data_IF_235792723509
#
_entry.id   IF_235792723509
#
_cell.length_a   1.000
_cell.length_b   1.000
_cell.length_c   1.000
_cell.angle_alpha   90.00
_cell.angle_beta   90.00
_cell.angle_gamma   90.00
#
_symmetry.space_group_name_H-M   'P 1'
#
loop_
_entity.id
_entity.type
_entity.pdbx_description
1 polymer ?
#
# COMPACT_ATOMS: atom_id res chain seq x y z
N UNK A 1 12.88 6.05 7.04
CA UNK A 1 13.09 5.29 6.12
C UNK A 1 11.86 4.78 5.15
N UNK A 2 11.90 4.53 4.17
CA UNK A 2 10.76 4.26 3.13
C UNK A 2 9.79 3.39 4.01
N UNK A 3 10.25 2.33 4.41
CA UNK A 3 9.32 1.78 5.27
C UNK A 3 8.72 2.27 6.22
N UNK A 4 9.08 3.46 6.78
CA UNK A 4 8.05 4.36 7.86
C UNK A 4 7.51 5.20 7.33
N UNK A 5 7.32 5.75 5.63
CA UNK A 5 6.45 6.05 4.97
C UNK A 5 5.44 5.08 4.81
N UNK A 6 5.84 3.86 4.75
CA UNK A 6 5.20 2.92 3.89
C UNK A 6 4.18 2.75 5.31
N UNK A 7 4.24 2.46 6.14
CA UNK A 7 3.85 1.96 7.51
C UNK A 7 2.74 3.42 8.01
N UNK A 8 3.30 4.47 7.82
CA UNK A 8 2.29 5.53 7.85
C UNK A 8 1.27 6.08 7.20
N UNK A 9 1.91 5.54 5.70
CA UNK A 9 0.38 5.46 4.52
C UNK A 9 -0.20 4.43 5.13
N UNK A 10 -0.04 3.01 5.74
CA UNK A 10 -0.79 1.61 5.88
C UNK A 10 -2.11 2.32 7.13
N UNK A 11 -1.16 3.30 8.11
CA UNK A 11 -2.06 3.67 9.21
C UNK A 11 -3.12 4.67 8.66
N UNK A 12 -2.66 5.94 7.97
CA UNK A 12 -3.70 6.71 7.51
C UNK A 12 -4.50 6.01 6.64
N UNK A 13 -4.70 4.97 5.60
CA UNK A 13 -5.56 4.42 4.75
C UNK A 13 -6.60 3.51 6.39
N UNK A 14 -5.96 3.00 6.99
CA UNK A 14 -6.76 2.09 7.97
C UNK A 14 -7.80 2.95 8.75
N UNK A 15 -7.51 4.54 9.47
CA UNK A 15 -7.84 5.38 9.40
C UNK A 15 -9.32 6.07 9.12
N UNK A 16 -9.06 6.25 7.60
CA UNK A 16 -10.00 6.45 6.11
C UNK A 16 -10.79 5.32 6.03
N UNK A 17 -10.53 4.21 6.38
CA UNK A 17 -11.11 2.95 6.15
C UNK A 17 -12.57 2.90 7.44
N UNK A 18 -11.97 3.34 8.92
CA UNK A 18 -12.96 3.55 9.79
C UNK A 18 -13.82 4.77 9.86
N UNK A 19 -13.18 5.50 8.82
CA UNK A 19 -14.18 6.53 8.80
C UNK A 19 -15.10 6.40 8.23
N UNK A 20 -15.05 5.63 6.39
CA UNK A 20 -16.10 5.20 5.45
C UNK A 20 -16.96 4.20 6.34
N UNK A 21 -16.71 3.10 7.50
CA UNK A 21 -17.22 2.67 7.97
C UNK A 21 -18.11 3.08 8.88
N UNK A 22 -17.51 4.27 9.72
CA UNK A 22 -18.48 4.98 10.20
C UNK A 22 -19.81 5.47 9.45
N UNK A 23 -19.38 6.63 8.76
CA UNK A 23 -20.34 6.62 7.09
C UNK A 23 -21.43 5.98 6.92
N UNK A 24 -20.80 4.51 6.61
CA UNK A 24 -21.82 3.07 5.96
C UNK A 24 -22.93 2.57 7.01
N UNK A 25 -22.46 2.55 8.10
CA UNK A 25 -23.05 2.40 8.68
C UNK A 25 -24.50 3.32 9.46
N UNK A 26 -24.17 4.74 9.48
CA UNK A 26 -25.15 5.82 9.20
C UNK A 26 -25.92 5.85 8.59
N UNK A 27 -25.46 5.11 7.75
CA UNK A 27 -26.34 5.57 6.13
C UNK A 27 -26.91 3.89 6.07
N UNK A 28 -27.00 2.98 6.96
CA UNK A 28 -27.31 2.04 6.66
C UNK A 28 -26.86 1.05 5.76
N UNK A 29 -26.18 1.54 4.62
CA UNK A 29 -25.20 0.87 3.36
C UNK A 29 -24.99 -0.30 4.03
N UNK A 30 -25.45 -1.85 3.98
CA UNK A 30 -24.79 -2.80 4.59
C UNK A 30 -24.40 -3.77 3.63
N UNK A 31 -24.93 -3.33 2.66
CA UNK A 31 -24.79 -3.98 0.84
C UNK A 31 -24.14 -3.10 -0.34
N UNK A 32 -23.21 -3.79 -1.19
CA UNK A 32 -22.70 -2.49 -1.81
C UNK A 32 -23.69 -2.11 -3.03
N UNK A 33 -23.62 -1.04 -3.04
CA UNK A 33 -24.91 -0.41 -3.64
C UNK A 33 -24.34 -0.31 -5.38
N UNK A 34 -23.24 -0.20 -5.79
CA UNK A 34 -22.29 -0.77 -6.59
C UNK A 34 -22.70 -1.33 -7.85
N UNK A 35 -23.38 -1.04 -9.09
CA UNK A 35 -23.22 -2.87 -10.06
C UNK A 35 -21.55 -2.46 -10.75
N UNK A 36 -21.33 -1.48 -11.01
CA UNK A 36 -19.63 -1.78 -11.31
C UNK A 36 -18.57 -1.28 -10.63
N UNK A 37 -17.33 -2.10 -10.81
CA UNK A 37 -16.26 -1.68 -9.92
C UNK A 37 -15.96 -0.32 -10.86
N UNK A 38 -16.17 0.60 -10.29
CA UNK A 38 -15.89 1.88 -10.43
C UNK A 38 -14.43 1.81 -9.55
N UNK A 39 -13.25 2.67 -9.71
CA UNK A 39 -12.11 3.20 -9.20
C UNK A 39 -12.63 3.41 -7.01
N UNK A 40 -12.90 2.73 -6.55
CA UNK A 40 -13.39 2.98 -5.09
C UNK A 40 -12.14 4.18 -4.90
N UNK A 41 -12.98 4.92 -4.38
CA UNK A 41 -11.96 6.53 -3.88
C UNK A 41 -12.31 6.40 -2.64
N UNK A 42 -11.50 7.00 -1.84
CA UNK A 42 -11.89 7.08 -0.09
C UNK A 42 -13.44 7.72 0.07
N UNK A 43 -13.83 8.51 -0.55
CA UNK A 43 -15.48 8.97 -0.26
C UNK A 43 -16.70 8.02 -1.28
N UNK A 44 -16.31 7.11 -1.91
CA UNK A 44 -17.17 6.30 -2.56
C UNK A 44 -16.94 4.68 -1.96
N UNK A 45 -15.85 4.90 -0.95
CA UNK A 45 -15.65 3.51 -0.09
C UNK A 45 -16.70 2.94 0.90
N UNK A 46 -17.92 3.74 1.38
CA UNK A 46 -19.00 3.99 2.12
C UNK A 46 -20.14 2.72 1.15
N UNK A 47 -20.08 3.12 -0.03
CA UNK A 47 -20.99 2.94 -1.44
C UNK A 47 -20.61 0.81 -1.44
N UNK A 48 -19.44 0.64 -1.17
CA UNK A 48 -18.85 -0.83 -1.12
C UNK A 48 -19.59 -1.97 -0.11
N UNK A 49 -20.36 -0.75 1.10
CA UNK A 49 -21.00 -1.77 2.11
C UNK A 49 -20.31 -1.82 3.97
N UNK A 50 -20.77 -1.86 4.68
CA UNK A 50 -20.18 -1.89 6.16
C UNK A 50 -19.60 -3.23 6.01
N UNK A 51 -20.17 -4.14 5.42
CA UNK A 51 -19.57 -5.62 5.44
C UNK A 51 -17.76 -5.46 4.85
N UNK A 52 -18.01 -5.06 3.49
CA UNK A 52 -16.80 -4.74 2.81
C UNK A 52 -15.59 -3.78 3.27
N UNK A 53 -16.32 -2.91 4.32
CA UNK A 53 -15.36 -2.14 4.55
C UNK A 53 -14.92 -2.62 5.89
N UNK A 54 -15.21 -3.61 7.05
CA UNK A 54 -14.83 -4.29 8.03
C UNK A 54 -14.03 -5.46 7.68
N UNK A 55 -14.14 -5.83 7.03
CA UNK A 55 -13.39 -7.08 5.91
C UNK A 55 -12.26 -5.86 5.30
N UNK A 56 -12.32 -5.02 4.98
CA UNK A 56 -11.09 -4.50 4.76
C UNK A 56 -10.37 -3.75 5.74
N UNK A 57 -10.72 -3.82 7.36
CA UNK A 57 -9.90 -3.25 8.34
C UNK A 57 -9.68 -4.44 8.84
N UNK A 58 -10.26 -5.72 9.16
CA UNK A 58 -10.02 -6.95 9.53
C UNK A 58 -8.36 -7.59 8.59
N UNK A 59 -8.78 -7.66 7.73
CA UNK A 59 -7.47 -7.99 6.81
C UNK A 59 -6.25 -6.83 5.68
N UNK A 60 -6.42 -6.02 6.62
CA UNK A 60 -5.67 -4.48 6.69
C UNK A 60 -4.23 -4.53 7.01
N UNK A 61 -4.20 -5.58 8.10
CA UNK A 61 -3.09 -6.65 8.80
C UNK A 61 -2.25 -7.30 7.44
N UNK A 62 -3.02 -8.48 7.13
CA UNK A 62 -2.43 -8.41 5.68
C UNK A 62 -2.19 -8.45 4.16
N UNK A 63 -2.58 -7.28 4.46
CA UNK A 63 -2.55 -6.88 3.34
C UNK A 63 -1.07 -6.10 2.87
N UNK A 64 -0.45 -6.69 1.53
CA UNK A 64 1.00 -6.33 1.21
C UNK A 64 1.07 -4.59 1.47
N UNK A 65 1.92 -4.19 1.87
CA UNK A 65 2.70 -2.91 1.92
C UNK A 65 2.95 -2.35 0.48
N UNK A 66 1.95 -1.45 -0.13
CA UNK A 66 2.37 -0.99 -1.34
C UNK A 66 3.10 0.06 -1.35
N UNK A 67 4.77 -0.17 -1.68
CA UNK A 67 5.75 0.54 -1.65
C UNK A 67 5.34 1.21 -3.31
N UNK A 68 6.40 2.58 -3.25
CA UNK A 68 5.99 3.20 -4.29
C UNK A 68 7.43 2.74 -5.45
N UNK A 69 7.02 2.60 -6.48
CA UNK A 69 8.19 2.71 -7.35
C UNK A 69 10.25 2.86 -6.62
N UNK A 70 10.03 4.07 -6.15
CA UNK A 70 11.36 4.41 -5.88
C UNK A 70 11.93 3.64 -4.76
N UNK A 71 10.84 2.77 -3.69
CA UNK A 71 11.56 1.57 -3.05
C UNK A 71 12.18 0.35 -3.87
N UNK A 72 11.43 -0.24 -4.55
CA UNK A 72 11.87 -1.14 -5.37
C UNK A 72 13.66 -0.52 -6.20
N UNK A 73 13.68 0.45 -6.31
CA UNK A 73 14.42 0.64 -7.08
C UNK A 73 15.68 1.07 -6.37
N UNK A 74 15.25 1.68 -4.95
CA UNK A 74 16.48 1.37 -3.84
C UNK A 74 16.82 0.46 -3.09
N UNK A 75 16.04 -0.87 -3.59
CA UNK A 75 15.78 -2.50 -3.21
C UNK A 75 16.61 -3.21 -4.11
N UNK A 76 16.54 -2.58 -5.07
CA UNK A 76 17.36 -3.03 -6.72
C UNK A 76 19.00 -2.79 -6.70
N UNK A 77 18.99 -1.22 -6.42
CA UNK A 77 20.54 -0.65 -5.99
C UNK A 77 20.96 -1.35 -4.56
N UNK A 78 20.55 -1.42 -3.82
CA UNK A 78 21.30 -2.12 -2.92
C UNK A 78 21.63 -3.75 -2.76
N UNK A 79 20.45 -4.44 -3.67
CA UNK A 79 20.94 -5.77 -3.92
C UNK A 79 22.28 -6.16 -5.24
N UNK A 80 22.00 -4.63 -5.89
CA UNK A 80 22.89 -4.39 -6.86
C UNK A 80 24.37 -4.17 -6.94
N UNK A 81 24.42 -3.72 -5.44
CA UNK A 81 25.83 -3.49 -4.67
C UNK A 81 26.24 -4.82 -3.70
N UNK A 82 25.45 -5.51 -3.22
CA UNK A 82 25.39 -6.82 -2.62
C UNK A 82 26.47 -7.49 -3.75
N UNK A 83 25.74 -7.64 -4.52
CA UNK A 83 26.04 -8.75 -5.97
C UNK A 83 27.04 -8.52 -6.78
N UNK A 84 27.74 -6.73 -6.31
CA UNK A 84 29.14 -6.62 -6.90
C UNK A 84 30.20 -7.33 -6.39
N UNK A 85 30.55 -8.01 -7.40
CA UNK A 85 31.43 -8.91 -6.83
C UNK A 85 32.96 -7.67 -7.57
N UNK A 86 33.89 -7.52 -6.53
CA UNK A 86 34.85 -6.27 -6.57
C UNK A 86 35.88 -7.42 -7.19
N UNK A 87 36.14 -8.77 -7.12
CA UNK A 87 37.47 -9.07 -8.06
C UNK A 87 37.80 -9.14 -9.15
N UNK A 88 36.80 -8.71 -9.54
CA UNK A 88 36.90 -8.16 -11.33
C UNK A 88 36.84 -6.80 -11.57
N UNK A 89 37.00 -5.79 -10.69
CA UNK A 89 37.61 -4.36 -11.11
C UNK A 89 38.73 -4.22 -11.86
N UNK A 90 38.71 -4.79 -13.30
CA UNK A 90 40.37 -4.22 -13.96
C UNK A 90 40.78 -3.01 -13.82
N UNK A 91 40.93 -2.73 -12.80
CA UNK A 91 40.95 -1.24 -12.30
C UNK A 91 42.66 -0.93 -13.06
N UNK A 92 42.50 -0.77 -13.91
CA UNK A 92 44.56 0.00 -14.70
C UNK A 92 44.68 0.94 -14.34
N UNK A 93 45.38 1.57 -13.49
CA UNK A 93 45.97 2.65 -12.60
C UNK A 93 46.96 3.29 -13.64
N UNK A 94 47.11 2.84 -14.86
CA UNK A 94 47.97 3.56 -15.60
C UNK A 94 47.76 2.80 -17.55
N UNK A 95 47.70 3.94 -18.42
CA UNK A 95 48.01 3.77 -19.60
C UNK A 95 49.88 3.95 -19.94
#
# INVERSE_FOLDING_TARGET
>A
TQEVVAQEQKELRIRQIQEALQYANQAQVTKPQIQQTQDVTQDTMFLLGSDALESMVKHEASRPLVFSSTYYQTRQNLLDIESLKVDDLDIHAYR
#
